data_IF_678834155539
#
_entry.id   IF_678834155539
#
_cell.length_a   1.000
_cell.length_b   1.000
_cell.length_c   1.000
_cell.angle_alpha   90.00
_cell.angle_beta   90.00
_cell.angle_gamma   90.00
#
_symmetry.space_group_name_H-M   'P 1'
#
loop_
_entity.id
_entity.type
_entity.pdbx_description
1 polymer ?
#
# COMPACT_ATOMS: atom_id res chain seq x y z
N UNK A 1 -1.22 14.93 7.67
CA UNK A 1 -1.38 14.62 6.08
C UNK A 1 -1.59 12.84 5.77
N UNK A 2 -0.17 12.40 6.17
CA UNK A 2 0.24 11.04 5.62
C UNK A 2 -0.72 9.99 6.69
N UNK A 3 -0.67 10.44 7.88
CA UNK A 3 -1.53 9.18 9.14
C UNK A 3 -3.35 9.27 8.40
N UNK A 4 -3.89 10.47 8.58
CA UNK A 4 -4.69 10.03 7.90
C UNK A 4 -5.61 9.65 6.47
N UNK A 5 -4.73 9.75 5.60
CA UNK A 5 -4.17 8.96 4.41
C UNK A 5 -4.07 7.29 4.53
N UNK A 6 -3.02 6.52 5.54
CA UNK A 6 -2.93 6.07 5.87
C UNK A 6 -4.12 5.14 7.28
N UNK A 7 -4.87 6.05 7.90
CA UNK A 7 -5.98 5.70 8.44
C UNK A 7 -7.22 5.18 6.88
N UNK A 8 -7.65 6.10 6.43
CA UNK A 8 -8.39 6.17 5.38
C UNK A 8 -7.77 4.81 4.51
N UNK A 9 -6.73 4.37 3.86
CA UNK A 9 -6.55 2.92 3.25
C UNK A 9 -6.25 1.80 3.95
N UNK A 10 -6.11 1.75 5.19
CA UNK A 10 -6.06 0.64 6.40
C UNK A 10 -7.74 0.52 6.38
N UNK A 11 -8.36 1.18 6.97
CA UNK A 11 -9.74 0.75 7.27
C UNK A 11 -10.33 0.29 5.31
N UNK A 12 -9.77 0.99 4.64
CA UNK A 12 -10.42 0.61 3.34
C UNK A 12 -9.97 -0.95 2.99
N UNK A 13 -8.81 -1.35 3.35
CA UNK A 13 -8.52 -2.91 3.02
C UNK A 13 -8.81 -3.85 4.47
N UNK A 14 -8.87 -3.57 5.37
CA UNK A 14 -8.98 -4.34 6.47
C UNK A 14 -11.08 -4.62 6.34
N UNK A 15 -11.75 -3.78 5.15
CA UNK A 15 -13.25 -4.13 4.98
C UNK A 15 -13.62 -5.07 4.02
N UNK A 16 -12.28 -5.58 3.32
CA UNK A 16 -12.28 -6.44 1.97
C UNK A 16 -12.91 -7.83 2.74
N UNK A 17 -11.56 -8.36 3.41
CA UNK A 17 -11.38 -9.83 3.94
C UNK A 17 -11.15 -10.34 4.96
N UNK A 18 -12.13 -9.80 6.36
CA UNK A 18 -11.69 -9.95 7.64
C UNK A 18 -11.83 -11.62 8.08
N UNK A 19 -11.90 -12.23 7.35
CA UNK A 19 -11.46 -13.58 7.56
C UNK A 19 -10.64 -14.00 7.33
N UNK A 20 -9.65 -13.60 6.12
CA UNK A 20 -7.82 -13.62 6.33
C UNK A 20 -7.09 -13.13 7.10
N UNK A 21 -8.08 -11.67 7.52
CA UNK A 21 -6.92 -11.01 8.22
C UNK A 21 -7.31 -11.62 10.08
N UNK A 22 -8.40 -12.82 9.99
CA UNK A 22 -8.52 -13.48 11.55
C UNK A 22 -7.51 -14.34 11.28
N UNK A 23 -6.68 -15.31 10.56
CA UNK A 23 -6.01 -16.40 10.25
C UNK A 23 -4.70 -15.22 10.41
N UNK A 24 -4.20 -13.92 9.65
CA UNK A 24 -2.86 -13.67 9.07
C UNK A 24 -2.63 -13.00 10.56
N UNK A 25 -3.91 -12.13 11.14
CA UNK A 25 -3.91 -10.22 11.60
C UNK A 25 -4.83 -10.44 12.73
N UNK A 26 -4.58 -11.83 13.50
CA UNK A 26 -5.75 -11.23 14.28
C UNK A 26 -6.12 -10.52 15.72
N UNK A 27 -5.06 -9.28 15.51
CA UNK A 27 -5.02 -8.22 16.65
C UNK A 27 -5.37 -6.88 15.62
N UNK A 28 -5.74 -6.87 14.74
CA UNK A 28 -6.97 -6.38 13.90
C UNK A 28 -8.14 -5.73 14.26
N UNK A 29 -8.68 -4.37 14.09
CA UNK A 29 -9.70 -3.89 15.01
C UNK A 29 -10.84 -4.60 14.08
N UNK A 30 -11.09 -5.23 13.33
CA UNK A 30 -12.05 -5.51 12.70
C UNK A 30 -12.30 -7.12 13.11
N UNK A 31 -10.95 -8.35 13.10
CA UNK A 31 -11.17 -9.16 13.47
C UNK A 31 -10.89 -9.83 14.91
N UNK A 32 -10.57 -8.67 15.53
CA UNK A 32 -10.92 -8.35 17.12
C UNK A 32 -12.06 -8.04 17.75
N UNK A 33 -12.97 -7.68 16.97
CA UNK A 33 -14.30 -7.17 17.37
C UNK A 33 -14.50 -5.71 18.09
N UNK A 34 -13.36 -5.22 18.11
CA UNK A 34 -13.08 -4.02 18.46
C UNK A 34 -13.66 -2.99 17.90
N UNK A 35 -14.32 -3.16 16.31
CA UNK A 35 -14.95 -2.42 15.79
C UNK A 35 -16.06 -3.50 14.84
N UNK A 36 -17.25 -2.56 14.34
CA UNK A 36 -18.63 -3.78 14.00
C UNK A 36 -17.73 -3.34 12.30
N UNK A 37 -17.72 -4.45 11.47
CA UNK A 37 -17.83 -3.97 10.03
C UNK A 37 -18.78 -3.41 9.15
N UNK A 38 -20.08 -2.60 9.89
CA UNK A 38 -20.87 -1.98 9.27
C UNK A 38 -20.22 -0.49 9.90
N UNK A 39 -19.87 -0.48 10.77
CA UNK A 39 -18.84 0.53 11.63
C UNK A 39 -17.85 1.48 10.35
N UNK A 40 -17.03 -0.11 10.01
CA UNK A 40 -15.73 0.47 9.60
C UNK A 40 -16.13 0.77 7.63
N UNK A 41 -17.15 -0.09 7.60
CA UNK A 41 -17.58 0.35 5.73
C UNK A 41 -18.13 2.37 6.13
N UNK A 42 -18.80 2.37 6.99
CA UNK A 42 -18.93 3.90 7.24
C UNK A 42 -18.10 4.65 7.33
N UNK A 43 -17.10 4.77 8.06
CA UNK A 43 -15.66 5.57 8.62
C UNK A 43 -14.62 5.30 7.10
N UNK A 44 -14.78 4.07 6.22
CA UNK A 44 -14.07 3.94 5.39
C UNK A 44 -14.64 5.57 4.39
N UNK A 45 -15.67 5.29 4.02
CA UNK A 45 -15.92 6.03 2.89
C UNK A 45 -16.06 7.88 3.66
N UNK A 46 -16.45 7.96 4.81
CA UNK A 46 -16.48 9.22 5.43
C UNK A 46 -14.86 9.60 5.60
N UNK A 47 -13.83 8.97 5.70
CA UNK A 47 -12.44 9.06 6.10
C UNK A 47 -11.83 10.08 4.54
N UNK A 48 -12.80 9.41 2.84
CA UNK A 48 -12.50 9.88 1.83
C UNK A 48 -12.74 11.43 1.83
N UNK A 49 -13.89 12.06 2.31
CA UNK A 49 -14.30 13.24 2.24
C UNK A 49 -13.14 13.98 3.00
N UNK A 50 -13.44 13.27 4.55
CA UNK A 50 -12.03 14.00 5.20
C UNK A 50 -10.59 14.28 4.55
N UNK A 51 -10.11 13.06 4.16
CA UNK A 51 -8.72 13.80 3.36
C UNK A 51 -8.78 14.25 2.49
N UNK A 52 -9.95 14.56 1.42
CA UNK A 52 -10.35 15.70 0.88
C UNK A 52 -10.12 16.98 1.43
N UNK A 53 -11.09 17.07 1.70
CA UNK A 53 -11.19 18.47 2.49
C UNK A 53 -9.84 18.86 3.41
N UNK A 54 -9.24 18.19 4.25
CA UNK A 54 -8.11 18.15 4.34
C UNK A 54 -6.88 18.81 3.39
N UNK A 55 -6.72 17.83 2.55
CA UNK A 55 -5.97 18.30 1.43
C UNK A 55 -6.12 18.97 0.92
N UNK A 56 -7.38 19.45 0.35
CA UNK A 56 -7.94 21.65 -0.02
C UNK A 56 -7.25 22.18 0.39
N UNK A 57 -7.27 22.43 1.82
CA UNK A 57 -6.75 23.36 2.77
C UNK A 57 -5.28 23.29 2.81
N UNK A 58 -4.68 22.91 2.04
CA UNK A 58 -2.99 23.03 2.27
C UNK A 58 -2.78 23.62 0.63
N UNK A 59 -3.10 22.77 -0.31
CA UNK A 59 -3.39 23.13 -1.84
C UNK A 59 -4.01 22.31 -3.26
N UNK A 60 -4.22 23.41 -4.30
CA UNK A 60 -4.92 22.34 -5.19
C UNK A 60 -3.97 20.90 -5.53
N UNK A 61 -2.70 21.12 -5.68
CA UNK A 61 -1.57 20.10 -5.97
C UNK A 61 -2.03 18.65 -4.68
N UNK A 62 -1.89 19.05 -3.50
CA UNK A 62 -2.05 18.31 -2.54
C UNK A 62 -3.30 17.57 -2.65
N UNK A 63 -4.50 18.24 -3.06
CA UNK A 63 -5.72 17.84 -3.26
C UNK A 63 -5.95 16.93 -4.54
N UNK A 64 -5.09 17.06 -5.35
CA UNK A 64 -5.34 15.97 -7.12
C UNK A 64 -4.23 15.16 -6.03
N UNK A 65 -3.45 15.03 -5.38
CA UNK A 65 -2.58 13.62 -5.07
C UNK A 65 -3.18 12.92 -4.25
N UNK A 66 -4.08 13.22 -3.10
CA UNK A 66 -4.69 12.34 -2.59
C UNK A 66 -6.22 12.43 -3.49
N UNK A 67 -6.57 12.80 -4.49
CA UNK A 67 -7.88 11.84 -5.27
C UNK A 67 -7.00 11.25 -5.53
N UNK A 68 -5.60 11.07 -6.10
CA UNK A 68 -5.03 10.02 -7.05
C UNK A 68 -5.04 9.11 -6.16
N UNK A 69 -4.16 9.08 -4.72
CA UNK A 69 -3.95 8.25 -3.65
C UNK A 69 -5.85 7.01 -3.41
N UNK A 70 -6.73 8.19 -3.50
CA UNK A 70 -8.28 7.51 -3.29
C UNK A 70 -8.59 6.73 -4.48
N UNK A 71 -8.07 7.37 -5.81
CA UNK A 71 -8.41 5.93 -6.50
C UNK A 71 -7.50 5.10 -6.93
N UNK A 72 -6.00 5.15 -6.89
CA UNK A 72 -5.62 3.73 -6.39
C UNK A 72 -5.49 2.83 -5.23
N UNK A 73 -6.35 3.40 -3.93
CA UNK A 73 -6.96 2.94 -2.95
C UNK A 73 -8.15 2.08 -3.84
N UNK A 74 -9.28 2.34 -4.64
CA UNK A 74 -10.27 1.73 -5.30
C UNK A 74 -9.67 1.27 -5.74
N UNK A 75 -8.94 0.82 -6.81
CA UNK A 75 -7.96 0.26 -7.79
C UNK A 75 -7.32 -0.89 -7.19
N UNK A 76 -6.74 -0.78 -6.26
CA UNK A 76 -6.28 -2.06 -5.14
C UNK A 76 -7.54 -3.18 -4.40
N UNK A 77 -8.41 -2.56 -3.90
CA UNK A 77 -9.28 -3.05 -3.10
C UNK A 77 -10.64 -2.89 -4.31
N UNK A 78 -11.65 -2.65 -4.94
CA UNK A 78 -12.97 -2.37 -5.42
C UNK A 78 -12.25 -3.76 -6.84
N UNK A 79 -11.39 -3.08 -7.78
CA UNK A 79 -10.97 -3.62 -8.83
C UNK A 79 -9.77 -4.93 -8.97
N UNK A 80 -9.72 -5.48 -7.24
CA UNK A 80 -9.07 -6.66 -6.97
C UNK A 80 -7.87 -6.49 -7.26
N UNK A 81 -6.80 -5.93 -7.50
CA UNK A 81 -5.71 -5.34 -7.96
C UNK A 81 -4.82 -6.24 -6.86
N UNK A 82 -5.34 -6.08 -5.58
CA UNK A 82 -5.34 -6.96 -4.12
C UNK A 82 -4.88 -8.35 -4.65
N UNK A 83 -5.08 -8.91 -5.44
CA UNK A 83 -5.34 -10.17 -5.48
C UNK A 83 -5.12 -10.73 -6.88
N UNK A 84 -5.09 -10.16 -7.48
CA UNK A 84 -4.37 -10.27 -9.42
C UNK A 84 -2.56 -10.29 -9.02
N UNK A 85 -2.22 -11.17 -10.09
CA UNK A 85 -1.01 -10.95 -10.47
C UNK A 85 -0.07 -10.51 -10.08
N UNK A 86 0.91 -10.82 -9.36
CA UNK A 86 1.41 -10.24 -7.83
C UNK A 86 2.17 -9.16 -8.75
N UNK A 87 2.87 -8.80 -10.40
CA UNK A 87 3.42 -7.31 -10.81
C UNK A 87 2.41 -6.50 -11.18
N UNK A 88 1.11 -6.93 -10.92
CA UNK A 88 0.53 -5.67 -11.20
C UNK A 88 -0.12 -5.14 -10.04
N UNK A 89 -0.18 -6.08 -8.58
CA UNK A 89 -0.01 -5.38 -7.42
C UNK A 89 1.16 -4.63 -6.99
N UNK A 90 2.29 -4.79 -7.19
CA UNK A 90 3.55 -4.06 -6.89
C UNK A 90 3.11 -2.98 -7.57
N UNK A 91 3.05 -3.01 -8.73
CA UNK A 91 2.73 -1.69 -9.61
C UNK A 91 1.56 -0.83 -8.50
N UNK A 92 0.48 -1.06 -8.44
CA UNK A 92 -0.69 -0.45 -7.70
C UNK A 92 -0.05 -0.26 -6.57
N UNK A 93 0.64 -0.90 -5.39
CA UNK A 93 1.42 -0.29 -4.33
C UNK A 93 2.81 0.86 -4.45
N UNK A 94 3.22 0.04 -5.34
CA UNK A 94 4.68 1.26 -5.50
C UNK A 94 3.84 3.12 -6.25
N UNK A 95 2.46 3.05 -7.16
CA UNK A 95 2.13 4.24 -7.48
C UNK A 95 1.59 4.89 -6.18
N UNK A 96 1.04 3.65 -5.27
CA UNK A 96 -0.05 4.08 -4.27
C UNK A 96 1.28 5.18 -2.72
N UNK A 97 2.28 4.30 -2.64
CA UNK A 97 3.75 4.97 -1.72
C UNK A 97 4.10 6.13 -2.99
N UNK A 98 4.54 6.49 -3.88
CA UNK A 98 4.70 7.35 -4.46
C UNK A 98 3.90 8.70 -4.53
N UNK A 99 2.50 8.20 -4.73
CA UNK A 99 1.31 9.20 -4.32
C UNK A 99 1.31 9.69 -2.56
N UNK A 100 1.66 8.95 -1.46
CA UNK A 100 2.23 9.25 -0.07
C UNK A 100 3.06 10.08 -0.02
N UNK A 101 4.26 9.84 -0.78
CA UNK A 101 5.48 10.37 -0.79
C UNK A 101 5.37 12.06 -1.28
N UNK A 102 4.83 11.69 -2.83
CA UNK A 102 4.28 12.98 -3.44
C UNK A 102 3.47 14.04 -2.41
N UNK A 103 2.56 13.63 -1.94
CA UNK A 103 1.74 14.45 -0.85
C UNK A 103 2.22 14.87 0.20
N UNK A 104 3.31 14.03 0.74
CA UNK A 104 3.87 14.84 1.93
C UNK A 104 4.39 15.59 1.61
N UNK A 105 5.72 15.45 0.75
CA UNK A 105 6.86 16.21 -0.25
C UNK A 105 5.84 17.71 -0.33
N UNK A 106 5.04 17.85 -1.13
CA UNK A 106 4.06 18.92 -1.23
C UNK A 106 3.41 19.70 -0.10
N UNK A 107 3.14 18.84 1.60
CA UNK A 107 2.42 19.47 2.26
C UNK A 107 3.95 19.99 2.93
N UNK A 108 5.18 19.87 2.50
CA UNK A 108 6.42 20.39 3.27
C UNK A 108 6.79 21.36 2.61
N UNK A 109 6.47 21.50 1.22
CA UNK A 109 6.62 22.24 0.29
C UNK A 109 8.14 21.90 -0.47
N UNK A 110 8.99 20.35 -0.15
CA UNK A 110 9.72 20.15 -0.72
C UNK A 110 9.35 18.67 -1.73
N UNK A 111 9.83 18.63 -2.60
CA UNK A 111 9.29 17.76 -4.05
C UNK A 111 10.94 17.69 -4.18
N UNK A 112 11.03 16.33 -4.27
CA UNK A 112 12.85 15.75 -5.02
C UNK A 112 12.14 14.66 -5.94
N UNK A 113 11.53 15.19 -6.91
CA UNK A 113 11.23 14.07 -8.42
C UNK A 113 12.44 12.78 -8.11
N UNK A 114 13.52 12.84 -8.14
CA UNK A 114 14.35 11.97 -7.99
C UNK A 114 14.17 11.00 -7.03
N UNK A 115 13.93 11.56 -6.20
CA UNK A 115 13.77 10.64 -4.69
C UNK A 115 12.71 9.90 -4.89
N UNK A 116 11.69 10.27 -5.03
CA UNK A 116 10.22 9.89 -5.27
C UNK A 116 10.26 8.77 -6.39
N UNK A 117 10.78 9.08 -7.42
CA UNK A 117 10.99 8.09 -8.44
C UNK A 117 12.14 6.81 -8.05
N UNK A 118 12.97 6.70 -7.19
CA UNK A 118 13.91 5.99 -6.97
C UNK A 118 13.01 5.18 -5.95
N UNK A 119 12.65 5.78 -5.28
CA UNK A 119 11.27 5.32 -4.07
C UNK A 119 10.50 4.22 -4.85
N UNK A 120 9.80 4.94 -5.42
CA UNK A 120 9.14 4.26 -6.08
C UNK A 120 9.58 2.58 -6.89
N UNK A 121 10.66 3.14 -7.79
CA UNK A 121 11.16 1.86 -8.48
C UNK A 121 11.66 0.81 -7.15
N UNK A 122 12.45 1.32 -6.02
CA UNK A 122 12.62 0.01 -4.90
C UNK A 122 11.45 -0.28 -4.87
N UNK A 123 10.10 0.18 -4.52
CA UNK A 123 8.79 -0.15 -3.79
C UNK A 123 8.39 -1.57 -4.70
N UNK A 124 8.40 -1.16 -6.27
CA UNK A 124 7.79 -2.11 -7.17
C UNK A 124 8.09 -3.29 -7.21
N UNK A 125 10.21 -3.55 -6.66
CA UNK A 125 10.93 -4.59 -7.08
C UNK A 125 10.78 -5.00 -5.60
N UNK A 126 11.19 -4.48 -4.50
CA UNK A 126 10.75 -5.21 -3.38
C UNK A 126 10.03 -5.11 -2.43
N UNK A 127 8.35 -4.93 -2.73
CA UNK A 127 7.19 -4.93 -1.79
C UNK A 127 6.76 -6.19 -1.28
N UNK A 128 6.81 -7.19 -2.71
CA UNK A 128 6.83 -8.49 -2.37
C UNK A 128 7.60 -9.36 -0.86
N UNK A 129 8.33 -8.75 -0.59
CA UNK A 129 9.17 -8.92 0.54
C UNK A 129 8.00 -9.24 1.55
N UNK A 130 6.94 -8.23 1.94
CA UNK A 130 5.78 -8.26 2.55
C UNK A 130 5.31 -9.83 2.49
N UNK A 131 5.08 -10.12 1.66
CA UNK A 131 4.26 -11.75 1.50
C UNK A 131 4.62 -12.57 2.18
N UNK A 132 6.52 -12.54 2.57
CA UNK A 132 6.66 -13.87 3.13
C UNK A 132 6.18 -13.81 4.09
N UNK A 133 5.97 -13.40 5.39
CA UNK A 133 4.85 -13.30 6.23
C UNK A 133 3.60 -13.93 6.20
N UNK A 134 2.52 -13.43 5.46
CA UNK A 134 1.38 -14.01 4.93
C UNK A 134 1.12 -15.14 4.25
N UNK A 135 2.41 -15.64 4.11
CA UNK A 135 1.98 -17.33 3.24
C UNK A 135 1.04 -18.53 3.75
N UNK A 136 1.26 -18.66 4.97
CA UNK A 136 0.69 -19.58 5.46
C UNK A 136 -1.53 -19.05 4.70
N UNK A 137 -1.06 -17.70 4.99
CA UNK A 137 -2.91 -17.22 5.71
C UNK A 137 -3.33 -17.37 3.76
N UNK A 138 -2.48 -16.27 2.89
CA UNK A 138 -2.51 -16.23 1.75
C UNK A 138 -2.91 -17.82 1.18
N UNK A 139 -2.08 -18.96 1.16
CA UNK A 139 -2.40 -20.40 0.22
C UNK A 139 -3.67 -20.65 0.93
N UNK A 140 -3.90 -20.79 2.17
CA UNK A 140 -5.15 -20.69 2.67
C UNK A 140 -6.38 -20.09 2.18
N UNK A 141 -6.53 -19.23 1.68
CA UNK A 141 -7.66 -18.38 0.44
C UNK A 141 -7.34 -18.66 -0.76
N UNK A 142 -6.68 -19.29 -0.94
CA UNK A 142 -5.81 -19.82 -2.53
C UNK A 142 -5.26 -18.29 -3.52
N UNK A 143 -4.24 -17.52 -2.69
CA UNK A 143 -3.71 -16.40 -3.62
C UNK A 143 -2.42 -16.89 -4.10
N UNK A 144 -1.94 -16.65 -4.89
CA UNK A 144 -0.94 -17.33 -5.95
C UNK A 144 0.08 -16.35 -5.53
N UNK A 145 0.66 -15.84 -4.22
CA UNK A 145 1.65 -15.12 -4.36
C UNK A 145 3.47 -15.47 -4.82
N UNK A 146 4.16 -14.28 -5.04
CA UNK A 146 5.82 -15.09 -5.50
C UNK A 146 6.10 -16.14 -4.37
N UNK A 147 6.20 -15.86 -3.60
CA UNK A 147 6.84 -16.51 -2.16
C UNK A 147 5.90 -18.25 -2.34
N UNK A 148 4.37 -18.04 -2.79
CA UNK A 148 3.77 -19.26 -2.82
C UNK A 148 3.68 -19.96 -4.54
N UNK A 149 4.42 -19.12 -5.10
CA UNK A 149 4.39 -19.81 -6.57
C UNK A 149 6.22 -20.06 -6.97
N UNK A 150 6.93 -19.54 -6.50
CA UNK A 150 8.10 -19.72 -6.70
C UNK A 150 9.65 -18.63 -5.59
N UNK A 151 9.21 -19.52 -4.20
CA UNK A 151 9.85 -19.48 -3.08
C UNK A 151 11.44 -19.28 -3.21
N UNK A 152 11.67 -20.17 -3.83
CA UNK A 152 13.17 -20.01 -4.04
C UNK A 152 13.32 -18.44 -4.39
N UNK A 153 12.88 -18.31 -6.10
CA UNK A 153 13.06 -17.39 -6.69
C UNK A 153 12.64 -15.65 -6.05
N UNK A 154 11.88 -16.05 -5.33
CA UNK A 154 11.22 -14.85 -4.68
C UNK A 154 12.67 -14.91 -3.35
N UNK A 155 13.39 -15.39 -2.63
CA UNK A 155 14.00 -15.41 -2.28
C UNK A 155 15.53 -14.28 -2.39
N UNK A 156 15.35 -15.34 -3.35
CA UNK A 156 16.92 -14.44 -4.46
C UNK A 156 16.48 -13.43 -4.86
N UNK A 157 15.06 -12.76 -5.70
CA UNK A 157 15.10 -11.54 -6.24
C UNK A 157 14.97 -10.78 -4.58
N UNK A 158 14.66 -10.78 -3.77
CA UNK A 158 14.50 -9.90 -2.50
C UNK A 158 15.69 -9.35 -2.20
N UNK A 159 16.86 -10.46 -1.96
CA UNK A 159 18.30 -10.44 -1.63
C UNK A 159 18.92 -9.81 -2.54
N UNK A 160 18.76 -9.61 -4.04
CA UNK A 160 19.59 -9.01 -5.35
C UNK A 160 18.87 -7.99 -5.18
N UNK A 161 17.86 -7.53 -5.07
CA UNK A 161 17.01 -6.26 -5.20
C UNK A 161 17.83 -5.26 -4.16
N UNK A 162 17.20 -5.91 -3.04
CA UNK A 162 17.89 -4.95 -1.80
C UNK A 162 19.51 -4.32 -1.56
N UNK A 163 20.67 -5.55 -2.21
CA UNK A 163 21.71 -5.63 -2.02
C UNK A 163 21.85 -4.29 -3.83
N UNK A 164 21.64 -4.93 -4.92
CA UNK A 164 21.22 -3.72 -6.19
C UNK A 164 21.08 -2.16 -5.75
N UNK A 165 19.76 -2.24 -5.02
CA UNK A 165 19.75 -1.19 -4.74
C UNK A 165 20.30 -0.09 -3.69
N UNK A 166 20.94 -0.49 -2.46
CA UNK A 166 22.14 -0.25 -1.87
C UNK A 166 23.11 0.03 -2.67
N UNK A 167 23.72 -0.32 -3.71
CA UNK A 167 24.85 -0.10 -4.25
C UNK A 167 24.56 0.91 -5.62
N UNK A 168 23.01 1.15 -5.84
CA UNK A 168 22.71 2.23 -6.86
C UNK A 168 22.34 3.13 -6.11
N UNK A 169 22.02 3.39 -5.19
CA UNK A 169 21.75 4.63 -4.32
C UNK A 169 23.52 5.20 -3.67
N UNK A 170 24.19 4.15 -3.46
CA UNK A 170 25.48 4.47 -2.92
C UNK A 170 26.75 5.05 -3.96
N UNK A 171 26.06 5.04 -5.30
CA UNK A 171 26.61 5.82 -6.48
C UNK A 171 25.81 6.83 -7.30
N UNK A 172 24.50 7.16 -6.81
CA UNK A 172 23.88 8.06 -7.20
C UNK A 172 24.03 9.18 -6.55
N UNK A 173 24.18 9.23 -4.89
CA UNK A 173 24.66 10.01 -4.01
C UNK A 173 25.66 10.20 -3.17
#
# INVERSE_FOLDING_TARGET
WVWLHLLQFDVSNQTLDPEEDKKNKNDRPLPSGRLSHRAAVRLRWILVLICWGYSYFYSYQVLWVSIALVALTAIYDELGFHSKHYILRNLVNALGFAAFETGSALVKCNVEINSITLSTCIFFTTIQTQDFKDVNGDASVGRKTLPITHPFAARVFVAMGMFGWCCALAWIW
#
